data_IF_900911584333
#
_entry.id   IF_900911584333
#
_cell.length_a   1.000
_cell.length_b   1.000
_cell.length_c   1.000
_cell.angle_alpha   90.00
_cell.angle_beta   90.00
_cell.angle_gamma   90.00
#
_symmetry.space_group_name_H-M   'P 1'
#
loop_
_entity.id
_entity.type
_entity.pdbx_description
1 polymer ?
#
# COMPACT_ATOMS: atom_id res chain seq x y z
N UNK A 1 -32.47 7.09 -23.55
CA UNK A 1 -31.71 6.36 -22.58
C UNK A 1 -30.08 6.59 -22.54
N UNK A 2 -29.87 7.28 -21.69
CA UNK A 2 -28.60 7.37 -21.66
C UNK A 2 -27.91 5.90 -20.99
N UNK A 3 -26.82 5.60 -21.61
CA UNK A 3 -25.97 4.65 -21.82
C UNK A 3 -25.13 4.64 -20.17
N UNK A 4 -25.51 4.41 -19.43
CA UNK A 4 -24.62 4.86 -18.25
C UNK A 4 -23.31 3.50 -17.61
N UNK A 5 -23.54 2.58 -18.94
CA UNK A 5 -22.52 1.90 -18.81
C UNK A 5 -21.11 2.31 -18.37
N UNK A 6 -20.46 3.18 -19.21
CA UNK A 6 -19.28 4.06 -18.51
C UNK A 6 -19.02 4.11 -17.01
N UNK A 7 -20.31 4.01 -16.35
CA UNK A 7 -19.98 4.40 -14.85
C UNK A 7 -18.92 3.46 -14.68
N UNK A 8 -19.67 2.28 -14.78
CA UNK A 8 -18.90 0.81 -14.14
C UNK A 8 -19.94 0.76 -13.13
N UNK A 9 -19.09 -0.61 -12.30
CA UNK A 9 -19.96 -0.38 -10.93
C UNK A 9 -19.45 0.87 -10.01
N UNK A 10 -20.44 0.88 -9.36
CA UNK A 10 -20.52 2.39 -8.47
C UNK A 10 -21.00 2.08 -7.05
N UNK A 11 -19.73 2.45 -6.23
CA UNK A 11 -20.12 2.21 -4.88
C UNK A 11 -18.96 1.60 -4.13
N UNK A 12 -18.76 1.19 -2.65
CA UNK A 12 -17.90 1.00 -1.98
C UNK A 12 -17.57 -0.67 -2.36
N UNK A 13 -16.12 -0.92 -2.56
CA UNK A 13 -15.78 -2.16 -2.74
C UNK A 13 -15.61 -3.13 -1.23
N UNK A 14 -16.16 -4.43 -1.86
CA UNK A 14 -16.40 -5.64 -0.53
C UNK A 14 -14.75 -5.79 -0.67
N UNK A 15 -15.11 -7.19 0.66
CA UNK A 15 -13.53 -7.50 0.85
C UNK A 15 -12.77 -8.41 -0.09
N UNK A 16 -13.15 -8.99 -0.70
CA UNK A 16 -12.84 -10.23 -1.90
C UNK A 16 -12.47 -8.68 -2.95
N UNK A 17 -13.19 -7.81 -3.68
CA UNK A 17 -12.82 -7.25 -4.45
C UNK A 17 -11.69 -5.89 -4.09
N UNK A 18 -11.65 -5.83 -2.76
CA UNK A 18 -10.38 -5.19 -2.17
C UNK A 18 -9.36 -6.12 -2.16
N UNK A 19 -9.14 -6.93 -1.65
CA UNK A 19 -8.07 -8.16 -2.10
C UNK A 19 -7.61 -8.13 -3.16
N UNK A 20 -8.43 -8.49 -4.07
CA UNK A 20 -8.24 -8.25 -6.00
C UNK A 20 -7.23 -7.37 -6.49
N UNK A 21 -8.02 -6.42 -6.27
CA UNK A 21 -7.69 -4.79 -6.50
C UNK A 21 -6.26 -4.55 -5.92
N UNK A 22 -5.86 -4.73 -4.42
CA UNK A 22 -4.75 -4.40 -3.66
C UNK A 22 -3.40 -5.74 -3.98
N UNK A 23 -3.77 -6.99 -5.22
CA UNK A 23 -3.23 -7.58 -5.64
C UNK A 23 -2.42 -7.35 -6.72
N UNK A 24 -3.17 -6.20 -7.74
CA UNK A 24 -2.43 -5.56 -8.52
C UNK A 24 -1.44 -4.58 -8.22
N UNK A 25 -0.16 -4.57 -9.11
CA UNK A 25 1.25 -3.86 -9.24
C UNK A 25 0.79 -2.57 -9.51
N UNK A 26 0.09 -1.82 -8.27
CA UNK A 26 -0.26 -0.33 -8.45
C UNK A 26 0.54 0.55 -6.99
N UNK A 27 1.74 1.34 -6.96
CA UNK A 27 2.29 1.91 -5.91
C UNK A 27 1.16 2.03 -4.84
N UNK A 28 1.86 1.58 -3.46
CA UNK A 28 1.18 2.58 -2.35
C UNK A 28 1.84 4.08 -2.24
N UNK A 29 0.96 4.76 -1.63
CA UNK A 29 1.32 5.81 -1.51
C UNK A 29 1.03 5.73 0.39
N UNK A 30 2.35 6.12 0.72
CA UNK A 30 2.43 5.85 2.73
C UNK A 30 2.72 7.35 2.67
N UNK A 31 1.56 7.66 4.00
CA UNK A 31 1.93 8.82 4.52
C UNK A 31 2.65 8.12 6.12
N UNK A 32 3.47 9.05 6.10
CA UNK A 32 4.19 9.00 7.81
C UNK A 32 4.43 10.41 8.19
N UNK A 33 4.62 10.05 9.76
CA UNK A 33 4.91 11.55 10.72
C UNK A 33 6.61 11.61 10.68
N UNK A 34 7.09 12.63 10.32
CA UNK A 34 8.47 12.74 10.84
C UNK A 34 8.62 13.59 11.79
N UNK A 35 9.66 13.23 12.72
CA UNK A 35 10.22 14.12 13.73
C UNK A 35 9.43 15.40 14.36
N UNK A 36 9.14 16.26 13.33
CA UNK A 36 8.47 17.40 13.84
C UNK A 36 6.32 17.53 13.84
N UNK A 37 6.46 16.10 13.22
CA UNK A 37 4.81 16.01 13.00
C UNK A 37 4.26 16.41 11.93
N UNK A 38 5.67 16.74 10.75
CA UNK A 38 4.85 16.51 9.20
C UNK A 38 4.28 15.41 8.56
N UNK A 39 3.63 15.59 7.57
CA UNK A 39 3.02 14.45 6.70
C UNK A 39 4.49 14.48 5.88
N UNK A 40 4.77 13.18 5.76
CA UNK A 40 6.12 12.89 4.67
C UNK A 40 5.24 11.46 3.69
N UNK A 41 5.10 12.03 2.42
CA UNK A 41 4.77 10.85 1.49
C UNK A 41 5.20 10.07 0.85
N UNK A 42 5.52 8.64 0.96
CA UNK A 42 6.38 7.98 -0.46
C UNK A 42 5.52 7.15 -0.94
N UNK A 43 5.92 7.10 -2.58
CA UNK A 43 5.65 5.70 -3.13
C UNK A 43 6.14 4.98 -2.78
N UNK A 44 5.52 2.96 -2.18
CA UNK A 44 6.28 1.90 -2.13
C UNK A 44 5.62 1.16 -2.64
N UNK A 45 6.42 0.07 -3.07
CA UNK A 45 5.22 -1.31 -3.15
C UNK A 45 4.92 -1.74 -1.96
N UNK A 46 3.98 -2.66 -1.76
CA UNK A 46 3.09 -3.11 -0.86
C UNK A 46 2.73 -4.99 -0.91
N UNK A 47 2.43 -5.49 -0.10
CA UNK A 47 2.09 -6.30 -0.48
C UNK A 47 0.39 -6.51 0.46
N UNK A 48 -0.56 -7.00 0.60
CA UNK A 48 -2.10 -6.82 0.67
C UNK A 48 -1.99 -8.47 1.60
N UNK A 49 -1.52 -8.88 3.10
CA UNK A 49 -1.81 -10.25 3.02
C UNK A 49 -1.96 -10.44 4.66
N UNK A 50 -3.27 -11.16 5.56
CA UNK A 50 -3.82 -11.27 6.50
C UNK A 50 -4.70 -9.60 6.93
N UNK A 51 -5.08 -9.16 6.50
CA UNK A 51 -5.99 -7.66 6.37
C UNK A 51 -4.78 -6.79 6.87
N UNK A 52 -3.33 -6.69 6.47
CA UNK A 52 -2.53 -5.85 6.58
C UNK A 52 -1.77 -5.39 5.82
N UNK A 53 -1.26 -4.31 5.13
CA UNK A 53 -0.06 -3.62 4.36
C UNK A 53 1.53 -3.82 5.05
N UNK A 54 1.74 -4.98 4.37
CA UNK A 54 3.55 -5.44 4.59
C UNK A 54 4.25 -4.53 3.50
N UNK A 55 5.11 -3.86 4.21
CA UNK A 55 6.28 -2.84 3.26
C UNK A 55 7.58 -3.25 4.28
N UNK A 56 8.26 -3.10 3.02
CA UNK A 56 9.68 -3.64 3.11
C UNK A 56 10.81 -2.43 2.59
N UNK A 57 11.18 -1.64 3.95
CA UNK A 57 12.24 -0.53 3.60
C UNK A 57 13.91 -1.06 3.51
N UNK A 58 14.50 -0.03 3.10
CA UNK A 58 16.16 -0.01 2.65
C UNK A 58 16.25 0.24 4.23
N UNK A 59 17.71 -0.22 4.65
CA UNK A 59 17.93 0.82 6.07
C UNK A 59 17.65 2.25 6.08
N UNK A 60 18.26 2.89 4.97
CA UNK A 60 18.75 4.19 5.51
C UNK A 60 17.17 5.18 4.72
N UNK A 61 15.83 4.14 4.46
CA UNK A 61 14.84 4.99 4.07
C UNK A 61 14.19 5.85 5.17
N UNK A 62 14.04 7.24 4.88
CA UNK A 62 13.80 7.97 5.73
C UNK A 62 12.20 7.54 6.76
N UNK A 63 11.67 7.26 5.58
CA UNK A 63 10.38 6.83 5.90
C UNK A 63 9.85 5.73 7.29
N UNK A 64 11.29 4.90 6.81
CA UNK A 64 11.48 3.83 7.44
C UNK A 64 11.47 4.16 9.39
N UNK A 65 12.65 4.67 9.01
CA UNK A 65 12.56 5.51 10.73
C UNK A 65 12.09 6.57 10.98
N UNK A 66 10.57 7.14 10.47
CA UNK A 66 9.78 8.07 10.74
C UNK A 66 8.50 6.96 11.55
N UNK A 67 7.93 5.73 10.50
CA UNK A 67 7.81 5.09 11.12
C UNK A 67 8.14 4.09 12.62
N UNK A 68 9.16 3.81 12.57
CA UNK A 68 9.70 3.21 13.86
C UNK A 68 9.37 4.29 15.21
N UNK A 69 9.44 5.21 14.98
CA UNK A 69 9.48 6.57 15.86
C UNK A 69 7.60 6.69 15.82
N UNK A 70 7.18 6.69 15.07
CA UNK A 70 5.41 6.97 15.05
C UNK A 70 4.83 6.32 14.41
N UNK A 71 4.11 4.90 15.13
CA UNK A 71 3.36 3.87 14.33
C UNK A 71 2.03 4.52 13.34
N UNK A 72 1.86 5.46 13.71
CA UNK A 72 0.60 6.68 12.92
C UNK A 72 1.01 6.55 11.40
N UNK A 73 0.09 5.92 10.32
CA UNK A 73 0.66 6.35 9.17
C UNK A 73 -0.89 6.19 8.37
N UNK A 74 -1.03 6.03 6.89
CA UNK A 74 -1.94 5.85 6.28
C UNK A 74 -1.57 5.50 4.61
N UNK A 75 -2.51 4.98 4.33
CA UNK A 75 -2.16 4.50 2.70
C UNK A 75 -2.99 4.39 2.29
N UNK A 76 -2.92 4.94 0.86
CA UNK A 76 -3.92 5.26 -0.26
C UNK A 76 -2.82 4.57 -1.79
N UNK A 77 -3.90 3.35 -2.15
CA UNK A 77 -3.77 2.88 -3.49
C UNK A 77 -4.78 3.35 -4.13
N UNK A 78 -4.41 3.56 -5.33
CA UNK A 78 -5.68 4.15 -6.36
C UNK A 78 -5.16 3.70 -7.71
N UNK A 79 -6.20 3.50 -8.92
CA UNK A 79 -5.82 3.47 -10.48
C UNK A 79 -5.98 4.86 -11.20
N UNK A 80 -5.01 4.44 -12.15
CA UNK A 80 -5.35 5.71 -13.33
C UNK A 80 -6.61 5.40 -14.25
N UNK A 81 -7.22 5.77 -14.98
CA UNK A 81 -8.53 5.50 -15.66
C UNK A 81 -9.38 4.95 -15.37
N UNK A 82 -9.58 4.33 -13.99
CA UNK A 82 -11.01 3.60 -13.19
C UNK A 82 -11.09 4.94 -12.06
N UNK A 83 -11.70 4.17 -10.96
CA UNK A 83 -12.10 4.89 -9.97
C UNK A 83 -11.97 4.45 -8.45
N UNK A 84 -11.40 2.72 -8.94
CA UNK A 84 -11.08 2.13 -7.83
C UNK A 84 -9.97 2.75 -6.34
N UNK A 85 -10.17 2.76 -5.63
CA UNK A 85 -9.16 3.60 -4.36
C UNK A 85 -9.83 2.78 -3.19
N UNK A 86 -8.50 2.76 -2.36
CA UNK A 86 -8.29 1.98 -0.96
C UNK A 86 -7.93 2.84 -0.53
N UNK A 87 -8.35 3.49 0.48
CA UNK A 87 -7.69 4.71 1.77
C UNK A 87 -7.78 4.20 3.21
N UNK A 88 -6.38 4.20 3.68
CA UNK A 88 -6.76 3.21 5.07
C UNK A 88 -5.52 4.16 6.17
N UNK A 89 -5.96 4.70 6.95
CA UNK A 89 -5.71 4.81 8.29
C UNK A 89 -4.92 3.50 8.89
N UNK A 90 -3.87 3.48 9.60
CA UNK A 90 -3.17 2.20 10.39
C UNK A 90 -2.22 2.75 11.16
N UNK A 91 -2.15 1.46 11.98
CA UNK A 91 -0.75 1.54 12.85
C UNK A 91 0.43 0.93 12.24
N UNK A 92 1.70 0.72 12.22
CA UNK A 92 2.58 0.10 11.79
C UNK A 92 2.80 -0.67 12.77
N UNK A 93 3.31 -1.62 12.73
CA UNK A 93 4.03 -2.96 13.74
C UNK A 93 4.85 -2.98 12.92
N UNK A 94 6.35 -2.61 13.84
CA UNK A 94 7.62 -3.19 13.51
C UNK A 94 7.60 -4.49 13.77
N UNK A 95 8.05 -4.89 12.50
CA UNK A 95 7.80 -7.15 12.41
C UNK A 95 9.45 -7.21 12.34
N UNK A 96 10.22 -6.77 12.13
CA UNK A 96 12.09 -6.89 11.63
C UNK A 96 12.74 -5.61 11.72
N UNK A 97 13.80 -5.13 12.73
CA UNK A 97 14.53 -4.25 12.50
C UNK A 97 15.70 -4.90 11.25
N UNK A 98 16.15 -3.62 10.40
CA UNK A 98 17.23 -3.72 9.48
C UNK A 98 18.27 -5.14 9.83
N UNK A 99 17.62 -5.90 8.58
CA UNK A 99 18.34 -7.52 9.04
C UNK A 99 18.61 -7.74 7.43
N UNK A 100 19.65 -8.52 7.31
CA UNK A 100 19.95 -9.57 6.30
C UNK A 100 19.53 -11.13 6.35
N UNK A 101 18.21 -11.74 5.37
CA UNK A 101 18.09 -12.90 5.58
C UNK A 101 16.92 -13.27 6.02
N UNK A 102 15.97 -12.31 6.68
CA UNK A 102 15.18 -12.35 7.25
C UNK A 102 13.82 -12.51 6.72
N UNK A 103 12.76 -12.57 6.99
CA UNK A 103 11.10 -12.50 6.33
C UNK A 103 11.00 -11.99 5.81
N UNK A 104 11.55 -10.24 5.57
CA UNK A 104 11.62 -9.72 4.43
C UNK A 104 11.62 -10.34 3.22
N UNK A 105 12.65 -10.92 2.99
CA UNK A 105 12.77 -11.75 1.85
C UNK A 105 12.31 -11.60 1.02
N UNK A 106 11.15 -13.34 1.61
CA UNK A 106 9.96 -14.04 0.83
C UNK A 106 8.81 -12.53 0.28
N UNK A 107 8.70 -11.92 0.76
CA UNK A 107 7.88 -11.01 0.91
C UNK A 107 8.32 -10.18 -0.53
N UNK A 108 9.11 -9.73 0.09
CA UNK A 108 10.64 -9.22 -1.55
C UNK A 108 9.73 -9.56 -2.83
N UNK A 109 10.48 -10.73 -2.88
CA UNK A 109 10.18 -11.81 -3.88
C UNK A 109 8.80 -11.48 -4.18
N UNK A 110 7.87 -12.03 -3.71
CA UNK A 110 6.51 -11.74 -4.27
C UNK A 110 6.49 -10.26 -4.96
N UNK A 111 6.56 -9.29 -4.13
CA UNK A 111 6.76 -7.77 -4.76
C UNK A 111 6.89 -7.71 -5.78
N UNK A 112 8.45 -7.97 -5.59
CA UNK A 112 9.00 -7.57 -7.31
C UNK A 112 8.91 -8.78 -8.25
N UNK A 113 8.47 -9.63 -8.13
CA UNK A 113 7.56 -10.55 -9.27
C UNK A 113 6.25 -9.86 -9.72
N UNK A 114 5.67 -9.37 -8.29
CA UNK A 114 4.09 -8.74 -8.63
C UNK A 114 4.20 -7.45 -9.53
N UNK A 115 5.26 -6.77 -9.13
CA UNK A 115 5.57 -5.24 -9.81
C UNK A 115 6.74 -5.10 -11.28
N UNK A 116 7.21 -6.17 -11.18
CA UNK A 116 8.23 -6.46 -12.04
C UNK A 116 8.24 -7.58 -13.31
N UNK A 117 7.06 -8.43 -12.86
CA UNK A 117 6.98 -9.18 -13.51
C UNK A 117 8.42 -10.41 -13.52
N UNK A 118 8.75 -11.26 -14.77
CA UNK A 118 10.13 -11.84 -15.26
C UNK A 118 11.26 -10.94 -14.70
N UNK A 119 11.48 -10.02 -14.78
CA UNK A 119 12.31 -8.87 -14.13
C UNK A 119 12.52 -8.59 -13.00
N UNK A 120 11.58 -8.97 -11.52
CA UNK A 120 11.77 -9.19 -10.54
C UNK A 120 13.07 -9.66 -9.90
N UNK A 121 13.14 -10.95 -10.05
CA UNK A 121 14.44 -11.41 -9.31
C UNK A 121 15.92 -10.84 -10.02
N UNK A 122 16.00 -10.01 -11.26
CA UNK A 122 17.03 -8.72 -11.78
C UNK A 122 17.29 -7.75 -10.86
N UNK A 123 16.15 -7.63 -9.98
CA UNK A 123 16.01 -6.40 -9.44
C UNK A 123 16.35 -6.46 -8.27
N UNK A 124 16.24 -7.11 -7.32
CA UNK A 124 16.08 -7.65 -5.98
C UNK A 124 17.64 -8.30 -5.42
N UNK A 125 17.61 -9.56 -6.57
CA UNK A 125 18.58 -10.64 -5.85
C UNK A 125 20.09 -10.07 -5.78
N UNK A 126 20.38 -9.38 -6.69
CA UNK A 126 21.95 -8.55 -6.44
C UNK A 126 21.69 -7.39 -5.03
N UNK A 127 20.66 -7.52 -4.66
CA UNK A 127 20.34 -6.49 -3.48
C UNK A 127 20.25 -6.78 -1.90
N UNK A 128 19.59 -8.47 -2.22
CA UNK A 128 19.33 -9.20 -1.01
C UNK A 128 20.71 -8.92 0.26
N UNK A 129 21.79 -8.76 0.36
CA UNK A 129 22.99 -8.00 1.17
C UNK A 129 22.65 -7.04 1.67
N UNK A 130 21.81 -6.09 1.57
CA UNK A 130 21.56 -4.47 1.72
C UNK A 130 20.35 -5.16 2.94
N UNK A 131 20.44 -4.65 4.46
CA UNK A 131 19.73 -5.01 4.86
C UNK A 131 18.91 -4.25 4.90
N UNK A 132 17.02 -4.87 5.26
CA UNK A 132 16.00 -4.29 5.68
C UNK A 132 15.28 -4.12 6.73
N UNK A 133 14.03 -3.49 6.72
CA UNK A 133 12.98 -3.31 7.98
C UNK A 133 11.74 -3.91 7.16
N UNK A 134 10.99 -4.44 8.24
CA UNK A 134 9.45 -5.19 7.49
C UNK A 134 8.83 -4.52 8.59
N UNK A 135 7.94 -4.21 7.83
CA UNK A 135 6.59 -3.41 9.04
C UNK A 135 5.60 -3.88 8.19
N UNK A 136 4.11 -4.49 9.49
CA UNK A 136 3.15 -4.72 8.85
C UNK A 136 2.38 -3.47 8.97
N UNK A 137 1.74 -2.68 8.71
CA UNK A 137 0.60 -1.71 8.65
C UNK A 137 -1.19 -2.29 9.12
N UNK A 138 -1.66 -2.17 10.33
CA UNK A 138 -3.10 -2.75 10.64
C UNK A 138 -3.87 -1.64 10.24
N UNK A 139 -4.58 -1.53 9.61
CA UNK A 139 -6.19 -0.77 9.34
C UNK A 139 -6.48 -0.53 10.58
N UNK A 140 -7.13 0.46 10.67
CA UNK A 140 -8.10 1.11 11.92
C UNK A 140 -9.27 1.39 11.55
N UNK A 141 -9.24 2.11 9.80
CA UNK A 141 -10.16 2.48 9.41
C UNK A 141 -9.60 2.46 7.76
N UNK A 142 -10.61 2.04 7.23
CA UNK A 142 -10.63 1.70 5.51
C UNK A 142 -11.74 2.83 4.61
N UNK A 143 -11.53 3.10 3.69
CA UNK A 143 -12.52 3.44 3.03
C UNK A 143 -12.05 3.33 1.32
N UNK A 144 -13.19 2.30 0.89
CA UNK A 144 -13.03 2.47 -0.80
C UNK A 144 -14.31 3.14 -1.35
N UNK A 145 -13.66 3.04 -2.97
CA UNK A 145 -14.99 3.42 -3.56
C UNK A 145 -14.40 2.46 -5.15
N UNK A 146 -15.32 2.55 -6.05
CA UNK A 146 -15.48 1.97 -7.28
C UNK A 146 -16.31 2.63 -7.93
N UNK A 147 -15.95 2.81 -9.16
CA UNK A 147 -16.79 3.10 -10.41
C UNK A 147 -16.67 5.36 -10.37
N UNK A 148 -17.77 5.27 -11.47
CA UNK A 148 -17.04 6.62 -11.97
C UNK A 148 -18.51 7.81 -11.65
N UNK A 149 -18.89 8.35 -10.43
CA UNK A 149 -19.40 8.83 -9.69
C UNK A 149 -19.44 8.51 -8.35
N UNK A 150 -19.69 9.83 -7.68
CA UNK A 150 -20.03 10.68 -6.42
C UNK A 150 -20.24 9.78 -5.19
N UNK A 151 -20.07 9.31 -4.52
CA UNK A 151 -20.55 8.86 -3.40
C UNK A 151 -22.25 9.75 -2.91
N UNK A 152 -23.43 9.11 -2.69
CA UNK A 152 -24.51 10.06 -2.53
C UNK A 152 -23.99 11.46 -1.46
N UNK A 153 -23.21 11.20 -0.71
CA UNK A 153 -22.97 11.64 1.30
C UNK A 153 -22.65 13.41 0.47
N UNK A 154 -21.52 13.37 -0.90
CA UNK A 154 -21.30 14.38 -1.65
C UNK A 154 -22.49 15.21 -2.41
N UNK A 155 -23.19 14.21 -2.86
CA UNK A 155 -23.84 15.05 -3.52
C UNK A 155 -25.06 16.13 -3.28
N UNK A 156 -25.00 17.67 -3.53
CA UNK A 156 -25.97 18.43 -2.89
C UNK A 156 -27.25 18.36 -3.15
N UNK A 157 -28.14 18.53 -2.42
CA UNK A 157 -29.39 18.37 -2.27
C UNK A 157 -30.42 19.35 -2.98
#
# INVERSE_FOLDING_TARGET
MSDESWRGKVGPMGSAEVGAFLDEPIFARLATLDSEGWPYVVPCWQEWSDGRFWVVARKKSAWAGYLAADPRCAVTVDETGGQRKVIAQCRAELVEEPNVGGRWVEIARRMSTRYLGEHGPNYLEPTLNSPRWLFALEPTRVWTWQGNDWAPRYRET
#
